data_IF_619543292617
#
_entry.id   IF_619543292617
#
_cell.length_a   1.000
_cell.length_b   1.000
_cell.length_c   1.000
_cell.angle_alpha   90.00
_cell.angle_beta   90.00
_cell.angle_gamma   90.00
#
_symmetry.space_group_name_H-M   'P 1'
#
loop_
_entity.id
_entity.type
_entity.pdbx_description
1 polymer ?
#
# COMPACT_ATOMS: atom_id res chain seq x y z
N UNK A 1 -21.78 -29.26 3.26
CA UNK A 1 -21.39 -28.14 1.81
C UNK A 1 -20.05 -28.08 1.70
N UNK A 2 -19.28 -28.80 0.06
CA UNK A 2 -17.99 -29.01 -0.09
C UNK A 2 -17.36 -27.64 0.66
N UNK A 3 -16.18 -27.78 0.89
CA UNK A 3 -15.46 -26.86 1.51
C UNK A 3 -14.11 -26.25 -0.25
N UNK A 4 -14.68 -26.77 -1.12
CA UNK A 4 -13.80 -26.54 -2.57
C UNK A 4 -14.10 -25.26 -2.73
N UNK A 5 -12.93 -24.88 -3.19
CA UNK A 5 -13.20 -23.34 -3.82
C UNK A 5 -13.82 -23.49 -4.84
N UNK A 6 -13.97 -22.30 -5.42
CA UNK A 6 -14.45 -22.03 -6.74
C UNK A 6 -13.74 -22.28 -7.84
N UNK A 7 -13.47 -22.58 -9.35
CA UNK A 7 -13.08 -22.68 -10.14
C UNK A 7 -12.83 -21.88 -11.39
N UNK A 8 -11.77 -21.06 -11.58
CA UNK A 8 -11.81 -20.26 -12.92
C UNK A 8 -11.84 -21.51 -14.23
N UNK A 9 -12.87 -21.10 -15.12
CA UNK A 9 -13.48 -21.42 -16.14
C UNK A 9 -13.07 -20.82 -17.58
N UNK A 10 -12.80 -19.26 -17.49
CA UNK A 10 -12.58 -18.36 -18.16
C UNK A 10 -11.87 -17.09 -17.71
N UNK A 11 -11.08 -16.38 -18.58
CA UNK A 11 -10.75 -14.67 -17.90
C UNK A 11 -10.33 -14.51 -19.37
N UNK A 12 -11.19 -12.84 -19.03
CA UNK A 12 -10.83 -11.63 -20.31
C UNK A 12 -10.27 -10.62 -19.70
N UNK A 13 -9.50 -10.20 -20.16
CA UNK A 13 -8.91 -8.76 -19.75
C UNK A 13 -9.81 -7.76 -20.44
N UNK A 14 -10.58 -6.69 -19.80
CA UNK A 14 -11.37 -6.10 -20.52
C UNK A 14 -10.76 -4.33 -20.32
N UNK A 15 -9.65 -4.39 -19.79
CA UNK A 15 -9.37 -2.66 -19.15
C UNK A 15 -7.71 -3.18 -18.95
N UNK A 16 -6.44 -2.88 -19.60
CA UNK A 16 -5.02 -3.10 -19.46
C UNK A 16 -4.91 -1.91 -18.96
N UNK A 17 -4.29 -1.13 -17.98
CA UNK A 17 -3.71 0.09 -17.24
C UNK A 17 -2.82 0.25 -17.02
N UNK A 18 -1.52 1.12 -16.35
CA UNK A 18 -0.31 1.49 -15.70
C UNK A 18 -0.83 1.09 -14.29
N UNK A 19 -1.87 0.98 -13.56
CA UNK A 19 -1.64 0.88 -11.98
C UNK A 19 -2.38 -1.14 -11.80
N UNK A 20 -3.54 -0.99 -12.59
CA UNK A 20 -4.03 -2.26 -12.29
C UNK A 20 -4.71 -2.21 -13.69
N UNK A 21 -5.32 -3.49 -13.78
CA UNK A 21 -5.96 -4.67 -15.16
C UNK A 21 -7.64 -4.37 -14.78
N UNK A 22 -8.62 -4.77 -15.42
CA UNK A 22 -9.41 -5.48 -15.10
C UNK A 22 -9.86 -6.38 -15.94
N UNK A 23 -10.65 -7.40 -15.19
CA UNK A 23 -11.04 -8.95 -15.95
C UNK A 23 -11.88 -9.00 -15.59
N UNK A 24 -12.91 -9.91 -16.40
CA UNK A 24 -14.41 -10.66 -16.40
C UNK A 24 -13.55 -12.22 -15.89
N UNK A 25 -13.67 -12.42 -15.39
CA UNK A 25 -13.94 -13.98 -14.96
C UNK A 25 -14.97 -14.66 -14.34
N UNK A 26 -15.29 -15.75 -15.26
CA UNK A 26 -16.47 -17.11 -15.25
C UNK A 26 -15.72 -18.35 -14.03
N UNK A 27 -16.46 -17.89 -13.11
CA UNK A 27 -16.26 -19.15 -12.11
C UNK A 27 -17.08 -19.95 -11.75
N UNK A 28 -16.51 -21.55 -11.90
CA UNK A 28 -17.88 -22.39 -11.58
C UNK A 28 -17.84 -22.79 -10.04
N UNK A 29 -19.12 -22.88 -9.40
CA UNK A 29 -19.38 -23.25 -8.17
C UNK A 29 -19.04 -24.52 -7.95
N UNK A 30 -19.00 -25.60 -6.58
CA UNK A 30 -18.93 -26.67 -6.53
C UNK A 30 -20.55 -26.98 -6.51
N UNK A 31 -20.99 -26.16 -6.78
CA UNK A 31 -22.85 -26.96 -6.94
C UNK A 31 -23.29 -26.64 -8.32
N UNK A 32 -22.41 -26.28 -9.50
CA UNK A 32 -22.39 -26.34 -10.72
C UNK A 32 -22.87 -24.69 -11.68
N UNK A 33 -22.59 -23.91 -10.53
CA UNK A 33 -23.34 -22.73 -10.85
C UNK A 33 -22.03 -22.09 -11.85
N UNK A 34 -22.13 -21.56 -12.55
CA UNK A 34 -21.31 -20.40 -13.26
C UNK A 34 -21.45 -18.76 -12.62
N UNK A 35 -21.09 -18.06 -11.95
CA UNK A 35 -20.89 -16.65 -11.68
C UNK A 35 -19.76 -16.07 -12.76
N UNK A 36 -20.41 -14.65 -12.88
CA UNK A 36 -19.22 -14.01 -13.77
C UNK A 36 -18.77 -13.05 -12.69
N UNK A 37 -17.60 -12.64 -12.45
CA UNK A 37 -16.83 -11.84 -11.68
C UNK A 37 -16.05 -10.68 -12.22
N UNK A 38 -16.58 -9.36 -11.98
CA UNK A 38 -15.44 -8.32 -12.49
C UNK A 38 -14.33 -8.29 -11.43
N UNK A 39 -12.97 -8.41 -11.42
CA UNK A 39 -12.05 -8.35 -11.09
C UNK A 39 -10.91 -6.80 -11.38
N UNK A 40 -10.28 -6.69 -10.30
CA UNK A 40 -8.95 -5.67 -10.23
C UNK A 40 -8.40 -6.57 -10.14
N UNK A 41 -7.13 -6.36 -10.93
CA UNK A 41 -5.68 -6.87 -10.77
C UNK A 41 -4.68 -6.10 -10.49
N UNK A 42 -4.20 -6.18 -9.40
CA UNK A 42 -3.01 -5.43 -9.09
C UNK A 42 -1.85 -6.24 -8.43
N UNK A 43 -0.65 -5.37 -8.47
CA UNK A 43 0.70 -6.04 -8.58
C UNK A 43 0.91 -6.66 -7.29
N UNK A 44 0.24 -5.68 -6.22
CA UNK A 44 0.32 -5.53 -4.62
C UNK A 44 1.34 -4.22 -4.31
N UNK A 45 1.10 -3.76 -3.09
CA UNK A 45 1.89 -2.82 -2.96
C UNK A 45 2.28 -3.01 -1.17
N UNK A 46 3.22 -2.14 -0.77
CA UNK A 46 4.49 -1.75 0.43
C UNK A 46 3.74 -0.87 1.04
N UNK A 47 3.69 -1.06 2.29
CA UNK A 47 3.03 0.14 3.48
C UNK A 47 3.99 0.12 3.88
N UNK A 48 4.33 1.75 4.66
CA UNK A 48 5.56 2.26 5.48
C UNK A 48 4.97 2.35 6.36
N UNK A 49 5.88 1.83 7.57
CA UNK A 49 5.76 2.92 8.95
C UNK A 49 6.68 3.07 9.40
N UNK A 50 7.32 4.34 8.78
CA UNK A 50 8.73 4.83 8.81
C UNK A 50 8.99 4.97 10.41
N UNK A 51 9.81 4.86 11.34
CA UNK A 51 9.88 5.29 12.34
C UNK A 51 10.93 6.28 12.61
N UNK A 52 11.05 7.20 13.38
CA UNK A 52 12.16 8.07 13.53
C UNK A 52 12.72 8.18 14.96
N UNK A 53 11.76 7.62 15.61
CA UNK A 53 12.13 7.37 17.49
C UNK A 53 11.11 6.01 17.63
N UNK A 54 10.92 5.67 18.97
CA UNK A 54 9.86 4.54 19.38
C UNK A 54 8.72 5.10 19.30
N UNK A 55 8.29 6.46 19.50
CA UNK A 55 6.63 6.57 19.53
C UNK A 55 7.07 8.16 18.58
N UNK A 56 7.69 8.12 17.75
CA UNK A 56 7.64 9.05 16.36
C UNK A 56 7.61 8.42 15.18
N UNK A 57 6.74 8.89 13.52
CA UNK A 57 6.36 8.41 12.84
C UNK A 57 6.26 9.67 11.79
N UNK A 58 6.76 9.14 10.47
CA UNK A 58 6.78 10.29 9.31
C UNK A 58 5.34 9.40 8.60
N UNK A 59 4.63 11.06 8.19
CA UNK A 59 2.90 10.05 7.28
C UNK A 59 4.19 11.29 5.98
N UNK A 60 3.01 11.05 4.73
CA UNK A 60 3.34 11.71 3.50
C UNK A 60 1.90 12.66 3.64
N UNK A 61 1.78 13.85 3.03
CA UNK A 61 0.11 14.16 3.10
C UNK A 61 0.22 14.20 0.99
N UNK A 62 -0.84 13.59 0.74
CA UNK A 62 -0.53 13.31 -0.73
C UNK A 62 -2.51 13.75 -1.12
N UNK A 63 -2.59 14.65 -2.54
CA UNK A 63 -3.90 15.04 -3.10
C UNK A 63 -4.23 13.54 -3.79
N UNK A 64 -5.44 12.73 -3.20
CA UNK A 64 -6.27 12.02 -3.64
C UNK A 64 -7.50 12.62 -4.70
N UNK A 65 -6.64 12.63 -6.18
CA UNK A 65 -7.95 12.86 -7.10
C UNK A 65 -9.19 12.22 -6.69
N UNK A 66 -9.18 10.95 -6.83
CA UNK A 66 -10.00 9.76 -6.54
C UNK A 66 -11.13 10.40 -5.47
N UNK A 67 -10.85 10.88 -4.68
CA UNK A 67 -12.02 11.44 -3.34
C UNK A 67 -11.84 12.86 -3.45
N UNK A 68 -11.33 13.63 -4.29
CA UNK A 68 -10.47 15.26 -4.09
C UNK A 68 -10.77 15.40 -2.91
N UNK A 69 -9.43 15.38 -1.99
CA UNK A 69 -9.43 15.29 -0.90
C UNK A 69 -7.42 15.33 -0.63
N UNK A 70 -7.06 16.14 -0.33
CA UNK A 70 -5.58 16.28 0.83
C UNK A 70 -5.82 15.25 2.04
N UNK A 71 -5.12 13.58 1.68
CA UNK A 71 -4.99 13.17 3.12
C UNK A 71 -3.42 12.91 3.48
N UNK A 72 -3.39 12.64 4.71
CA UNK A 72 -2.55 12.12 5.59
C UNK A 72 -2.15 10.24 5.55
N UNK A 73 -0.90 10.05 5.03
CA UNK A 73 -1.35 8.58 5.20
C UNK A 73 0.15 8.30 5.26
N UNK A 74 0.38 6.56 5.89
CA UNK A 74 1.45 5.81 5.37
C UNK A 74 1.95 5.77 4.11
N UNK A 75 3.05 6.35 4.01
CA UNK A 75 3.51 6.07 2.62
C UNK A 75 3.68 4.76 1.91
N UNK A 76 3.46 4.56 0.52
CA UNK A 76 3.04 3.22 0.55
C UNK A 76 2.95 3.34 -1.13
N UNK A 77 3.67 2.36 -1.63
CA UNK A 77 3.87 2.42 -3.38
C UNK A 77 3.80 1.00 -3.83
N UNK A 78 3.41 0.58 -5.70
CA UNK A 78 3.24 -0.45 -5.93
C UNK A 78 4.69 -1.32 -6.08
N UNK A 79 4.12 -2.20 -6.14
CA UNK A 79 5.12 -3.36 -6.35
C UNK A 79 6.40 -3.24 -8.10
N UNK A 80 7.07 -3.17 -8.10
CA UNK A 80 8.02 -3.35 -9.48
C UNK A 80 7.89 -4.70 -9.96
N UNK A 81 7.91 -5.19 -11.16
CA UNK A 81 8.19 -6.37 -11.29
C UNK A 81 9.54 -7.33 -11.35
N UNK A 82 9.58 -7.88 -10.67
CA UNK A 82 10.41 -8.76 -10.32
C UNK A 82 11.56 -8.25 -9.03
N UNK A 83 10.98 -7.35 -8.16
CA UNK A 83 11.46 -6.54 -7.34
C UNK A 83 11.01 -7.46 -5.85
N UNK A 84 12.19 -7.62 -5.07
CA UNK A 84 11.33 -8.36 -3.91
C UNK A 84 10.59 -7.28 -2.50
N UNK A 85 10.07 -7.73 -1.84
CA UNK A 85 9.38 -6.85 -0.86
C UNK A 85 10.24 -5.80 0.15
N UNK A 86 11.07 -6.30 0.61
CA UNK A 86 11.82 -5.48 0.75
C UNK A 86 12.75 -4.34 0.31
N UNK A 87 13.14 -4.83 -1.27
CA UNK A 87 13.61 -3.88 -1.66
C UNK A 87 12.49 -2.96 -2.27
N UNK A 88 11.59 -3.33 -2.59
CA UNK A 88 10.02 -2.34 -2.57
C UNK A 88 10.01 -1.13 -1.42
N UNK A 89 10.06 -1.59 -0.09
CA UNK A 89 9.65 -0.93 0.90
C UNK A 89 11.01 0.06 1.37
N UNK A 90 12.14 -0.59 1.10
CA UNK A 90 13.62 0.43 0.97
C UNK A 90 13.53 1.67 -0.01
N UNK A 91 13.02 1.47 -1.16
CA UNK A 91 13.21 2.09 -2.77
C UNK A 91 11.80 3.19 -2.30
N UNK A 92 10.43 3.02 -1.87
CA UNK A 92 9.39 3.98 -1.23
C UNK A 92 10.12 4.72 -0.27
N UNK A 93 10.61 4.28 0.68
CA UNK A 93 11.25 5.16 1.78
C UNK A 93 11.92 6.44 1.39
N UNK A 94 12.73 5.64 0.02
CA UNK A 94 13.64 6.82 -0.19
C UNK A 94 12.83 7.96 -1.74
N UNK A 95 12.11 7.47 -1.93
CA UNK A 95 11.16 8.27 -3.07
C UNK A 95 10.22 8.85 -2.13
N UNK A 96 9.23 8.81 -1.24
CA UNK A 96 8.02 8.81 -0.69
C UNK A 96 8.31 9.75 0.07
N UNK A 97 9.70 9.43 1.14
CA UNK A 97 10.23 10.11 2.47
C UNK A 97 11.19 10.98 2.44
N UNK A 98 11.74 10.05 1.58
CA UNK A 98 13.39 11.23 1.28
C UNK A 98 14.08 10.53 2.45
N UNK A 99 14.14 9.37 2.83
CA UNK A 99 15.29 8.82 3.99
C UNK A 99 15.55 7.65 3.64
N UNK A 100 16.72 7.40 4.22
CA UNK A 100 17.36 5.74 3.71
C UNK A 100 16.96 4.76 4.86
N UNK A 101 16.43 4.06 5.27
CA UNK A 101 16.28 2.83 6.34
C UNK A 101 17.55 2.08 6.29
N UNK A 102 17.63 1.78 7.86
CA UNK A 102 18.52 0.50 7.82
C UNK A 102 18.12 -0.69 8.07
N UNK A 103 16.94 -0.65 8.12
CA UNK A 103 16.21 -2.18 8.32
C UNK A 103 14.59 -1.71 7.92
N UNK A 104 14.37 -2.80 7.24
CA UNK A 104 13.14 -3.19 6.86
C UNK A 104 12.55 -4.38 7.47
N UNK A 105 11.49 -4.26 8.25
CA UNK A 105 10.99 -5.67 8.77
C UNK A 105 9.99 -5.52 8.51
N UNK A 106 9.06 -6.92 7.75
CA UNK A 106 7.84 -7.18 7.53
C UNK A 106 7.17 -6.91 8.54
N UNK A 107 5.86 -6.88 8.94
CA UNK A 107 5.21 -7.11 9.72
C UNK A 107 3.27 -8.50 9.32
N UNK A 108 2.95 -7.57 8.54
CA UNK A 108 1.81 -8.02 8.24
C UNK A 108 1.41 -8.13 6.72
N UNK A 109 0.68 -8.70 5.92
CA UNK A 109 -0.28 -8.66 4.49
C UNK A 109 -1.60 -8.65 4.66
N UNK A 110 -2.21 -7.38 4.28
CA UNK A 110 -3.68 -7.45 4.43
C UNK A 110 -4.56 -7.72 2.33
N UNK A 111 -5.42 -8.08 2.41
CA UNK A 111 -6.33 -7.39 1.18
C UNK A 111 -7.03 -5.83 1.60
N UNK A 112 -7.25 -4.82 0.72
CA UNK A 112 -8.10 -3.64 1.37
C UNK A 112 -9.37 -3.93 0.50
N UNK A 113 -9.63 -4.64 -0.44
CA UNK A 113 -10.77 -5.29 -0.77
C UNK A 113 -11.38 -6.05 -1.65
N UNK A 114 -10.91 -7.52 -1.12
CA UNK A 114 -11.22 -8.62 -1.38
C UNK A 114 -12.36 -8.83 -2.09
N UNK A 115 -13.18 -8.18 -2.34
CA UNK A 115 -14.68 -8.45 -2.71
C UNK A 115 -14.27 -8.15 -4.22
N UNK A 116 -13.88 -7.57 -4.69
CA UNK A 116 -13.61 -7.48 -6.45
C UNK A 116 -12.10 -6.89 -6.71
N UNK A 117 -10.77 -6.84 -5.17
CA UNK A 117 -9.33 -6.56 -5.85
C UNK A 117 -8.37 -7.44 -5.00
N UNK A 118 -7.58 -8.18 -5.98
CA UNK A 118 -6.50 -8.66 -5.72
C UNK A 118 -5.63 -8.39 -5.16
N UNK A 119 -5.68 -7.06 -4.86
CA UNK A 119 -4.73 -6.26 -3.93
C UNK A 119 -4.07 -7.07 -2.94
N UNK A 120 -2.51 -6.80 -2.63
CA UNK A 120 -1.87 -7.50 -1.33
C UNK A 120 -1.45 -5.93 -1.07
N UNK A 121 -1.90 -5.64 0.51
CA UNK A 121 -0.96 -4.78 0.60
C UNK A 121 0.10 -5.25 2.24
N UNK A 122 1.43 -5.24 1.90
CA UNK A 122 2.27 -5.79 2.37
C UNK A 122 2.99 -4.71 3.35
N UNK A 123 2.72 -4.63 4.99
CA UNK A 123 3.29 -3.85 5.60
C UNK A 123 4.80 -3.81 6.40
N UNK A 124 5.45 -2.91 6.37
CA UNK A 124 6.51 -2.74 6.63
C UNK A 124 6.98 -2.03 7.89
N UNK A 125 7.32 -2.32 8.87
CA UNK A 125 8.45 -1.35 10.04
C UNK A 125 9.86 -0.80 9.25
N UNK A 126 9.94 0.33 9.59
CA UNK A 126 11.18 0.96 9.29
C UNK A 126 11.90 1.56 10.16
N UNK A 127 13.25 1.18 10.45
CA UNK A 127 13.91 1.97 11.21
C UNK A 127 14.80 2.30 10.86
N UNK A 128 16.36 3.02 12.05
CA UNK A 128 17.28 3.55 11.34
C UNK A 128 17.24 4.42 10.53
N UNK A 129 16.58 5.39 10.15
CA UNK A 129 16.07 6.48 8.90
C UNK A 129 17.12 7.30 9.55
N UNK A 130 17.82 7.69 8.02
CA UNK A 130 19.12 8.84 8.04
C UNK A 130 18.53 9.40 6.50
N UNK A 131 19.10 10.89 6.63
CA UNK A 131 19.20 11.35 5.61
C UNK A 131 20.10 10.81 4.51
N UNK A 132 19.82 11.33 3.05
CA UNK A 132 21.19 10.95 2.32
C UNK A 132 22.19 11.45 2.59
N UNK A 133 23.09 11.04 2.07
CA UNK A 133 24.77 11.62 2.09
C UNK A 133 25.22 12.09 0.88
N UNK A 134 25.92 13.07 0.44
CA UNK A 134 26.23 13.50 -0.73
C UNK A 134 26.93 12.32 -1.64
N UNK A 135 26.21 13.00 -2.86
CA UNK A 135 26.72 11.52 -3.40
C UNK A 135 25.92 10.19 -3.68
N UNK A 136 24.94 10.20 -3.01
CA UNK A 136 23.97 9.11 -3.02
C UNK A 136 23.11 9.74 -3.71
N UNK A 137 22.56 8.88 -4.66
CA UNK A 137 21.87 8.82 -5.77
C UNK A 137 20.48 9.80 -4.73
N UNK A 138 19.73 10.67 -5.87
CA UNK A 138 18.82 11.08 -5.38
C UNK A 138 17.11 10.10 -5.48
N UNK A 139 16.37 10.70 -4.79
CA UNK A 139 14.89 9.95 -5.20
C UNK A 139 14.47 9.59 -6.17
N UNK A 140 14.51 8.86 -7.35
CA UNK A 140 13.25 9.20 -8.05
C UNK A 140 11.70 9.02 -7.47
N UNK A 141 11.20 10.32 -8.03
CA UNK A 141 9.93 10.96 -7.52
C UNK A 141 9.15 10.88 -8.82
N UNK A 142 7.71 10.06 -9.06
CA UNK A 142 7.21 9.95 -10.14
C UNK A 142 6.39 11.58 -10.25
N UNK A 143 6.65 11.58 -11.34
CA UNK A 143 5.82 13.42 -11.73
C UNK A 143 4.64 13.95 -11.41
N UNK A 144 3.93 12.76 -11.04
CA UNK A 144 1.99 13.14 -10.44
C UNK A 144 1.93 12.92 -8.73
N UNK A 145 3.31 12.85 -8.27
CA UNK A 145 3.42 13.05 -6.58
C UNK A 145 4.05 14.37 -6.56
N UNK A 146 3.16 14.89 -5.93
CA UNK A 146 3.75 16.07 -4.81
C UNK A 146 3.16 15.64 -3.17
N UNK A 147 4.21 15.50 -2.61
CA UNK A 147 4.55 14.77 -1.14
C UNK A 147 4.82 15.92 -0.17
N UNK A 148 3.80 16.06 1.09
CA UNK A 148 4.46 16.58 2.12
C UNK A 148 4.98 15.40 2.76
N UNK A 149 5.65 15.56 3.45
CA UNK A 149 6.23 14.81 4.18
C UNK A 149 6.26 15.17 6.11
N UNK A 150 5.78 14.48 7.25
CA UNK A 150 5.61 15.07 8.05
C UNK A 150 5.79 14.17 9.53
N UNK A 151 6.28 14.85 10.64
CA UNK A 151 6.54 13.47 11.54
C UNK A 151 5.56 14.20 12.65
N UNK A 152 5.06 12.93 13.16
CA UNK A 152 4.21 13.24 14.48
C UNK A 152 4.65 12.09 15.76
N UNK A 153 3.80 12.54 16.90
CA UNK A 153 3.93 11.49 17.77
C UNK A 153 2.45 9.90 17.18
N UNK A 154 3.16 8.93 17.73
CA UNK A 154 2.15 7.87 17.11
C UNK A 154 0.63 8.38 18.07
N UNK A 155 0.61 8.67 18.80
CA UNK A 155 -0.53 8.94 19.80
C UNK A 155 -1.09 10.31 18.88
N UNK A 156 -0.66 11.10 18.53
CA UNK A 156 -1.37 12.05 17.66
C UNK A 156 -2.03 11.69 16.75
N UNK A 157 -1.45 10.87 15.87
CA UNK A 157 -2.23 9.95 14.26
C UNK A 157 -3.28 9.42 14.94
N UNK A 158 -3.11 8.20 16.13
CA UNK A 158 -4.54 7.92 16.67
C UNK A 158 -5.30 8.57 17.15
N UNK A 159 -4.94 9.98 17.38
CA UNK A 159 -6.20 10.75 17.79
C UNK A 159 -6.81 11.18 16.58
N UNK A 160 -6.01 11.62 15.57
CA UNK A 160 -6.57 11.98 14.63
C UNK A 160 -7.34 11.15 13.36
N UNK A 161 -6.55 9.50 13.50
CA UNK A 161 -8.16 8.85 13.05
C UNK A 161 -9.27 8.77 14.05
N UNK A 162 -9.09 8.46 15.13
CA UNK A 162 -10.25 8.31 16.43
C UNK A 162 -11.48 9.66 15.97
N UNK A 163 -10.94 10.58 15.81
CA UNK A 163 -11.53 11.97 15.38
C UNK A 163 -11.98 12.22 13.51
N UNK A 164 -11.69 11.21 12.69
CA UNK A 164 -12.04 10.89 11.36
C UNK A 164 -10.95 12.40 10.46
N UNK A 165 -10.15 13.28 10.69
CA UNK A 165 -9.08 13.75 10.53
C UNK A 165 -7.93 12.75 9.68
N UNK A 166 -8.01 12.13 9.75
CA UNK A 166 -7.21 10.61 9.63
C UNK A 166 -7.82 9.63 8.50
N UNK A 167 -8.15 9.72 7.51
CA UNK A 167 -9.60 8.66 6.61
C UNK A 167 -9.32 7.86 5.99
N UNK A 168 -7.79 7.58 6.02
CA UNK A 168 -7.15 6.14 4.44
C UNK A 168 -7.05 5.40 5.86
N UNK A 169 -7.68 4.02 5.27
CA UNK A 169 -7.68 2.54 5.98
C UNK A 169 -6.21 2.14 6.43
N UNK A 170 -5.42 2.36 5.30
CA UNK A 170 -3.75 1.40 5.09
C UNK A 170 -3.19 2.42 6.36
N UNK A 171 -3.45 3.75 6.66
CA UNK A 171 -3.16 4.38 7.87
C UNK A 171 -3.60 3.65 9.27
N UNK A 172 -4.97 3.98 9.12
CA UNK A 172 -5.72 3.65 10.31
C UNK A 172 -5.23 1.84 10.77
N UNK A 173 -5.02 1.21 9.95
CA UNK A 173 -5.15 0.21 10.09
C UNK A 173 -2.85 -0.29 10.79
N UNK A 174 -2.00 0.34 10.25
CA UNK A 174 -1.09 0.38 9.92
C UNK A 174 -0.60 0.76 11.13
N UNK A 175 -1.52 1.80 12.31
CA UNK A 175 -1.52 2.34 13.65
C UNK A 175 -1.69 1.21 14.48
N UNK A 176 -2.22 0.34 14.21
CA UNK A 176 -2.74 -1.07 15.07
C UNK A 176 -1.63 -2.40 15.69
N UNK A 177 -0.67 -1.84 14.57
CA UNK A 177 0.74 -2.87 14.59
C UNK A 177 1.78 -2.23 15.01
N UNK A 178 1.86 -0.97 15.95
CA UNK A 178 2.44 -0.22 16.63
C UNK A 178 2.49 -0.19 18.35
#
# INVERSE_FOLDING_TARGET
MSELPPDLKDSRVIYNGRVFNITIDDVAYPDGRIVRMEVVRHRGSVVLLPMTAPDRILLVRQYRYVVDEWLWELPAGTLEPNESLDAAALRECHEEVGKIAAKAQKLVSYFPSPGFCDEVMHFFLLTGLRDRRPGEAAPHQDPDEVLQVKEFAVQDVRNLIRIGEIRDMKTAVGLTLL
#
